data_IF_412236059458
#
_entry.id   IF_412236059458
#
_cell.length_a   1.000
_cell.length_b   1.000
_cell.length_c   1.000
_cell.angle_alpha   90.00
_cell.angle_beta   90.00
_cell.angle_gamma   90.00
#
_symmetry.space_group_name_H-M   'P 1'
#
loop_
_entity.id
_entity.type
_entity.pdbx_description
1 polymer ?
#
# COMPACT_ATOMS: atom_id res chain seq x y z
N UNK A 1 27.41 50.57 -20.08
CA UNK A 1 25.85 50.94 -20.25
C UNK A 1 25.83 52.64 -19.82
N UNK A 2 25.16 53.14 -20.88
CA UNK A 2 24.48 54.48 -21.09
C UNK A 2 23.87 54.96 -19.48
N UNK A 3 24.17 55.59 -18.61
CA UNK A 3 23.00 56.32 -17.43
C UNK A 3 21.92 57.01 -18.06
N UNK A 4 20.99 57.35 -17.13
CA UNK A 4 19.75 58.30 -17.63
C UNK A 4 20.74 59.88 -17.49
N UNK A 5 21.82 59.99 -16.51
CA UNK A 5 22.52 61.32 -16.72
C UNK A 5 23.26 61.32 -17.87
N UNK A 6 24.18 60.46 -18.20
CA UNK A 6 24.92 60.50 -19.77
C UNK A 6 23.88 61.13 -20.77
N UNK A 7 22.44 60.08 -21.27
CA UNK A 7 21.25 60.08 -22.23
C UNK A 7 20.98 61.61 -21.69
N UNK A 8 20.46 61.96 -20.72
CA UNK A 8 20.39 63.60 -20.48
C UNK A 8 21.32 64.40 -21.70
N UNK A 9 22.36 64.34 -20.92
CA UNK A 9 23.63 65.14 -21.49
C UNK A 9 23.98 64.74 -23.03
N UNK A 10 23.64 63.79 -23.61
CA UNK A 10 23.96 63.36 -25.13
C UNK A 10 22.85 64.36 -25.71
N UNK A 11 21.51 64.44 -25.32
CA UNK A 11 19.89 65.10 -25.65
C UNK A 11 20.48 66.68 -25.81
N UNK A 12 20.85 67.26 -24.50
CA UNK A 12 21.14 68.34 -24.42
C UNK A 12 22.36 69.13 -25.02
N UNK A 13 23.64 68.55 -25.12
CA UNK A 13 24.48 68.75 -26.30
C UNK A 13 24.17 68.69 -27.60
N UNK A 14 23.08 67.89 -27.90
CA UNK A 14 22.48 67.60 -29.38
C UNK A 14 21.32 68.79 -30.00
N UNK A 15 21.02 69.27 -28.36
CA UNK A 15 20.05 70.43 -28.73
C UNK A 15 20.68 71.59 -28.93
N UNK A 16 21.70 72.03 -28.53
CA UNK A 16 22.54 72.60 -28.39
C UNK A 16 23.62 73.12 -29.62
N UNK A 17 23.21 72.10 -30.75
CA UNK A 17 23.74 71.99 -32.08
C UNK A 17 25.47 71.11 -32.25
N UNK A 18 25.51 70.88 -31.33
CA UNK A 18 26.98 70.19 -31.52
C UNK A 18 26.83 68.74 -32.31
N UNK A 19 27.53 68.80 -33.24
CA UNK A 19 27.59 67.32 -34.45
C UNK A 19 28.26 66.23 -33.12
N UNK A 20 27.38 64.84 -33.72
CA UNK A 20 27.48 63.90 -33.00
C UNK A 20 29.21 63.43 -32.80
N UNK A 21 29.75 63.35 -33.77
CA UNK A 21 31.16 63.28 -33.09
C UNK A 21 31.73 63.97 -32.65
N UNK A 22 31.04 65.01 -31.85
CA UNK A 22 31.44 66.07 -31.31
C UNK A 22 31.42 66.02 -29.51
N UNK A 23 30.02 65.23 -29.48
CA UNK A 23 29.25 64.30 -28.22
C UNK A 23 29.84 63.66 -28.04
N UNK A 24 30.06 62.75 -29.06
CA UNK A 24 30.98 61.14 -29.03
C UNK A 24 32.17 61.12 -28.09
N UNK A 25 33.34 62.29 -28.58
CA UNK A 25 34.41 62.69 -28.25
C UNK A 25 34.82 63.03 -26.48
N UNK A 26 33.39 64.13 -26.37
CA UNK A 26 33.37 65.16 -25.29
C UNK A 26 32.95 63.74 -24.05
N UNK A 27 31.91 63.13 -24.12
CA UNK A 27 31.44 61.98 -23.32
C UNK A 27 31.89 60.51 -23.68
N UNK A 28 33.30 60.42 -24.08
CA UNK A 28 34.24 59.18 -24.50
C UNK A 28 33.10 58.06 -24.68
N UNK A 29 31.89 58.34 -25.68
CA UNK A 29 30.75 57.08 -26.06
C UNK A 29 30.83 57.07 -27.75
N UNK A 30 31.08 55.98 -28.22
CA UNK A 30 30.70 55.69 -29.46
C UNK A 30 29.47 56.43 -30.27
N UNK A 31 30.32 57.02 -31.31
CA UNK A 31 29.45 57.33 -32.12
C UNK A 31 28.07 56.28 -32.53
N UNK A 32 27.75 55.33 -32.93
CA UNK A 32 26.47 54.80 -32.83
C UNK A 32 25.48 54.92 -32.13
N UNK A 33 26.41 54.79 -30.41
CA UNK A 33 25.58 54.66 -29.04
C UNK A 33 25.03 56.11 -29.22
N UNK A 34 25.43 57.58 -29.48
CA UNK A 34 24.90 58.72 -29.67
C UNK A 34 23.87 58.82 -30.64
N UNK A 35 24.31 58.84 -32.20
CA UNK A 35 23.09 58.11 -32.82
C UNK A 35 21.92 57.68 -32.18
N UNK A 36 21.69 56.53 -31.90
CA UNK A 36 20.83 56.01 -31.48
C UNK A 36 20.16 56.12 -30.46
N UNK A 37 20.87 57.39 -29.30
CA UNK A 37 19.73 57.80 -28.14
C UNK A 37 19.57 59.32 -29.03
N UNK A 38 19.65 59.65 -30.15
CA UNK A 38 19.24 60.91 -30.50
C UNK A 38 18.14 60.44 -31.27
N UNK A 39 17.79 59.79 -31.75
CA UNK A 39 17.33 59.31 -32.65
C UNK A 39 15.57 58.34 -31.56
N UNK A 40 16.49 58.04 -30.85
CA UNK A 40 14.94 57.03 -29.79
C UNK A 40 14.92 57.99 -28.19
N UNK A 41 15.22 59.24 -28.42
CA UNK A 41 14.83 60.34 -27.56
C UNK A 41 15.05 59.77 -25.95
N UNK A 42 14.14 59.98 -25.12
CA UNK A 42 14.14 60.33 -23.65
C UNK A 42 13.50 58.52 -23.58
N UNK A 43 12.90 57.88 -24.33
CA UNK A 43 12.67 56.15 -24.48
C UNK A 43 13.14 55.44 -23.58
N UNK A 44 13.04 54.35 -22.84
CA UNK A 44 14.20 53.39 -21.84
C UNK A 44 14.29 52.76 -23.37
N UNK A 45 15.59 52.07 -23.09
CA UNK A 45 15.91 50.97 -24.11
C UNK A 45 15.02 49.65 -24.11
N UNK A 46 13.77 49.52 -24.69
CA UNK A 46 13.14 48.09 -24.47
C UNK A 46 14.07 46.95 -25.32
N UNK A 47 14.39 46.00 -24.32
CA UNK A 47 15.29 44.91 -24.95
C UNK A 47 13.91 43.78 -25.08
N UNK A 48 13.91 43.24 -26.80
CA UNK A 48 12.98 41.56 -26.71
C UNK A 48 12.57 40.93 -26.01
N UNK A 49 12.12 40.17 -25.92
CA UNK A 49 12.39 38.74 -24.94
C UNK A 49 13.61 37.91 -25.05
N UNK A 50 14.51 37.75 -24.51
CA UNK A 50 15.47 36.61 -25.09
C UNK A 50 14.89 35.71 -25.57
N UNK A 51 15.30 35.21 -26.75
CA UNK A 51 14.83 33.69 -27.08
C UNK A 51 14.99 32.47 -26.04
N UNK A 52 14.43 31.61 -26.07
CA UNK A 52 14.17 30.64 -25.09
C UNK A 52 15.34 30.09 -25.18
N UNK A 53 16.61 29.65 -24.04
CA UNK A 53 17.34 28.80 -23.90
C UNK A 53 17.09 27.31 -24.14
N UNK A 54 17.31 26.94 -24.88
CA UNK A 54 17.57 24.82 -24.92
C UNK A 54 17.73 24.11 -22.99
N UNK A 55 16.83 23.66 -22.47
CA UNK A 55 16.92 23.23 -21.21
C UNK A 55 17.71 21.83 -21.34
N UNK A 56 18.20 21.15 -20.42
CA UNK A 56 18.98 20.28 -20.87
C UNK A 56 17.57 18.87 -20.19
N UNK A 57 16.67 19.28 -19.87
CA UNK A 57 15.23 18.78 -19.72
C UNK A 57 14.30 18.65 -20.65
N UNK A 58 14.48 19.16 -22.08
CA UNK A 58 13.48 19.21 -23.28
C UNK A 58 13.54 18.12 -23.54
N UNK A 59 14.65 17.23 -24.15
CA UNK A 59 14.44 16.13 -24.59
C UNK A 59 14.07 15.00 -24.03
N UNK A 60 13.74 15.33 -22.96
CA UNK A 60 12.95 14.21 -21.64
C UNK A 60 11.40 14.71 -21.37
N UNK A 61 11.32 15.97 -21.91
CA UNK A 61 9.71 16.55 -21.79
C UNK A 61 8.75 15.33 -22.04
N UNK A 62 8.75 14.98 -23.69
CA UNK A 62 8.04 14.56 -23.86
C UNK A 62 7.69 12.88 -22.64
N UNK A 63 8.55 12.27 -22.50
CA UNK A 63 8.30 11.35 -21.41
C UNK A 63 7.93 11.39 -19.87
N UNK A 64 8.31 12.90 -19.74
CA UNK A 64 7.91 13.12 -18.48
C UNK A 64 5.98 13.79 -18.49
N UNK A 65 5.86 14.13 -20.04
CA UNK A 65 4.24 14.71 -19.70
C UNK A 65 3.41 13.16 -20.19
N UNK A 66 3.65 12.09 -20.35
CA UNK A 66 3.32 11.15 -21.14
C UNK A 66 3.51 10.02 -19.17
N UNK A 67 3.73 10.03 -18.62
CA UNK A 67 4.41 9.48 -17.29
C UNK A 67 3.41 10.06 -16.46
N UNK A 68 3.16 11.61 -16.77
CA UNK A 68 2.14 12.21 -15.74
C UNK A 68 0.76 11.98 -16.12
N UNK A 69 0.60 12.22 -17.36
CA UNK A 69 -0.59 11.40 -18.38
C UNK A 69 -1.88 10.54 -17.51
N UNK A 70 -0.53 9.28 -17.62
CA UNK A 70 -0.95 7.98 -17.02
C UNK A 70 -1.06 8.00 -15.59
N UNK A 71 0.13 9.11 -14.71
CA UNK A 71 -0.07 8.57 -13.55
C UNK A 71 0.28 10.06 -13.11
N UNK A 72 -1.13 11.07 -12.90
CA UNK A 72 -0.71 12.45 -12.25
C UNK A 72 0.12 12.31 -11.46
N UNK A 73 -0.13 11.73 -9.95
CA UNK A 73 0.05 11.89 -8.99
C UNK A 73 2.05 11.20 -8.74
N UNK A 74 2.63 11.44 -9.77
CA UNK A 74 4.08 10.83 -9.63
C UNK A 74 4.85 12.05 -9.20
N UNK A 75 6.09 11.65 -8.35
CA UNK A 75 6.49 12.95 -7.54
C UNK A 75 7.80 13.35 -8.68
N UNK A 76 8.19 14.50 -8.70
CA UNK A 76 9.40 14.93 -9.34
C UNK A 76 10.59 14.07 -9.49
N UNK A 77 10.91 13.99 -7.66
CA UNK A 77 12.13 12.66 -7.11
C UNK A 77 11.75 11.23 -8.09
N UNK A 78 10.53 10.73 -8.36
CA UNK A 78 10.74 9.21 -8.67
C UNK A 78 10.96 9.97 -10.44
N UNK A 79 10.46 10.71 -11.00
CA UNK A 79 10.77 11.16 -12.38
C UNK A 79 11.87 11.69 -12.57
N UNK A 80 12.88 12.28 -11.59
CA UNK A 80 14.19 12.29 -11.89
C UNK A 80 14.62 10.99 -11.57
N UNK A 81 14.92 10.25 -10.78
CA UNK A 81 15.44 9.13 -11.21
C UNK A 81 15.16 7.69 -11.82
N UNK A 82 13.55 8.18 -12.69
CA UNK A 82 13.57 7.43 -14.51
C UNK A 82 14.10 7.93 -15.07
N UNK A 83 14.69 9.46 -15.28
CA UNK A 83 15.19 10.00 -16.13
C UNK A 83 16.66 10.32 -15.90
N UNK A 84 17.33 9.77 -14.59
CA UNK A 84 18.74 9.42 -14.85
C UNK A 84 18.98 8.01 -14.92
N UNK A 85 17.84 6.84 -15.09
CA UNK A 85 18.60 5.64 -15.50
C UNK A 85 18.07 5.51 -17.08
N UNK A 86 17.28 6.98 -17.68
CA UNK A 86 17.56 7.15 -18.90
C UNK A 86 18.53 7.94 -19.67
N UNK A 87 19.75 8.13 -18.84
CA UNK A 87 20.95 8.83 -19.23
C UNK A 87 21.06 10.44 -18.91
N UNK A 88 19.96 10.86 -18.40
CA UNK A 88 19.83 12.40 -17.91
C UNK A 88 20.74 12.22 -16.60
N UNK A 89 22.23 13.56 -16.97
CA UNK A 89 23.22 13.72 -16.02
C UNK A 89 22.68 15.16 -15.07
N UNK A 90 21.58 15.87 -15.67
CA UNK A 90 21.29 16.36 -14.74
C UNK A 90 20.78 17.11 -13.48
N UNK A 91 20.81 17.62 -12.71
CA UNK A 91 20.29 17.62 -11.14
C UNK A 91 18.70 17.84 -10.92
N UNK A 92 18.62 17.67 -9.95
CA UNK A 92 16.94 17.14 -9.35
C UNK A 92 16.31 18.93 -9.61
N UNK A 93 16.64 19.50 -9.40
CA UNK A 93 16.07 21.09 -9.33
C UNK A 93 16.10 21.40 -10.69
N UNK A 94 16.35 20.65 -11.99
CA UNK A 94 15.56 21.21 -13.70
C UNK A 94 14.58 20.58 -13.33
N UNK A 95 14.70 19.27 -13.32
CA UNK A 95 13.76 17.98 -13.61
C UNK A 95 12.21 18.67 -12.58
N UNK A 96 12.55 18.90 -10.99
CA UNK A 96 11.22 19.70 -10.15
C UNK A 96 10.52 21.08 -11.06
N UNK A 97 11.51 21.90 -11.63
CA UNK A 97 10.93 22.85 -12.50
C UNK A 97 10.39 22.72 -13.88
N UNK A 98 10.83 22.19 -14.89
CA UNK A 98 10.05 21.01 -15.52
C UNK A 98 8.67 20.30 -15.29
N UNK A 99 8.63 19.34 -14.04
CA UNK A 99 7.16 18.77 -13.40
C UNK A 99 5.86 19.73 -13.70
N UNK A 100 7.00 20.98 -12.55
CA UNK A 100 6.51 21.82 -12.20
C UNK A 100 5.18 22.93 -13.08
N UNK A 101 5.97 23.07 -14.52
CA UNK A 101 5.51 23.93 -15.39
C UNK A 101 4.74 22.88 -16.53
N UNK A 102 4.35 21.64 -16.11
CA UNK A 102 3.48 20.85 -16.51
C UNK A 102 2.54 20.39 -15.73
N UNK A 103 2.57 20.49 -14.24
CA UNK A 103 1.53 20.04 -13.53
C UNK A 103 0.96 21.53 -12.62
N UNK A 104 -0.27 21.96 -12.51
CA UNK A 104 -1.09 23.13 -11.88
C UNK A 104 -0.19 23.19 -10.05
N UNK A 105 0.00 24.32 -9.86
CA UNK A 105 0.05 24.48 -8.33
C UNK A 105 -0.89 23.66 -7.46
N UNK A 106 -0.43 22.93 -6.95
CA UNK A 106 -1.97 22.45 -5.37
C UNK A 106 -2.07 24.12 -4.20
N UNK A 107 -3.52 23.99 -3.97
CA UNK A 107 -3.32 25.09 -2.70
C UNK A 107 -2.81 24.09 -1.88
N UNK A 108 -2.04 25.32 -0.50
CA UNK A 108 -1.39 25.39 0.75
C UNK A 108 -2.03 25.28 1.56
N UNK A 109 -2.46 24.43 2.67
CA UNK A 109 -2.72 24.28 3.81
C UNK A 109 -2.04 24.74 5.11
N UNK A 110 -2.64 25.05 5.59
CA UNK A 110 -1.84 25.17 7.24
C UNK A 110 -1.57 23.81 8.57
N UNK A 111 -0.85 23.42 8.82
CA UNK A 111 -0.70 22.16 9.52
C UNK A 111 0.13 22.49 10.96
N UNK A 112 -0.75 21.82 11.97
CA UNK A 112 0.26 22.29 13.47
C UNK A 112 1.05 20.93 12.99
N UNK A 113 2.06 20.49 13.44
CA UNK A 113 3.05 19.53 13.90
C UNK A 113 3.23 19.72 15.51
N UNK A 114 2.96 18.15 15.95
CA UNK A 114 3.55 17.62 17.16
C UNK A 114 4.94 16.82 16.68
N UNK A 115 5.69 16.94 17.63
CA UNK A 115 7.02 16.46 17.77
C UNK A 115 7.15 15.53 18.73
N UNK A 116 7.82 14.09 18.87
CA UNK A 116 7.53 13.01 19.94
C UNK A 116 8.93 12.86 19.88
N UNK A 117 9.45 12.21 21.66
CA UNK A 117 10.31 11.85 21.71
C UNK A 117 11.13 10.61 21.16
N UNK A 118 12.33 10.15 21.02
CA UNK A 118 13.16 8.85 20.62
C UNK A 118 12.11 7.80 21.75
N UNK A 119 11.92 6.92 20.20
CA UNK A 119 10.85 5.67 21.20
C UNK A 119 9.90 5.80 21.74
N UNK A 120 9.35 7.23 22.00
CA UNK A 120 7.72 7.18 22.99
C UNK A 120 6.70 6.53 21.72
N UNK A 121 6.55 6.93 20.55
CA UNK A 121 5.29 6.79 19.69
C UNK A 121 5.74 5.82 18.27
N UNK A 122 5.13 5.00 17.81
CA UNK A 122 4.75 5.14 16.75
C UNK A 122 3.64 5.25 16.03
N UNK A 123 2.97 4.81 14.87
CA UNK A 123 1.76 5.12 14.34
C UNK A 123 1.66 4.31 13.37
N UNK A 124 0.29 3.29 13.59
CA UNK A 124 -0.06 2.38 12.60
C UNK A 124 -1.27 2.51 11.56
N UNK A 125 -1.66 2.63 10.58
CA UNK A 125 -2.71 2.38 9.70
C UNK A 125 -2.02 1.43 8.92
N UNK A 126 -3.64 0.96 7.92
CA UNK A 126 -3.99 0.36 6.88
C UNK A 126 -4.23 1.09 5.56
N UNK A 127 -3.66 1.14 4.69
CA UNK A 127 -4.02 1.82 3.33
C UNK A 127 -4.62 0.78 1.94
N UNK A 128 -6.08 1.01 1.45
CA UNK A 128 -6.10 -0.26 0.21
C UNK A 128 -5.30 0.55 -0.74
N UNK A 129 -4.85 -0.63 -1.23
CA UNK A 129 -4.63 -0.46 -2.86
C UNK A 129 -5.35 -1.56 -4.05
N UNK A 130 -5.13 -0.79 -4.95
CA UNK A 130 -5.79 -2.06 -6.35
C UNK A 130 -4.42 -2.40 -7.03
N UNK A 131 -4.20 -3.17 -7.30
CA UNK A 131 -2.85 -3.88 -8.49
C UNK A 131 -3.44 -5.02 -9.34
N UNK A 132 -2.75 -4.58 -10.30
CA UNK A 132 -2.92 -6.03 -11.38
C UNK A 132 -1.69 -6.90 -11.44
N UNK A 133 -1.54 -7.93 -10.79
CA UNK A 133 -0.56 -8.70 -11.50
C UNK A 133 0.23 -9.59 -12.53
N UNK A 134 1.47 -9.56 -12.81
CA UNK A 134 1.69 -9.57 -14.35
C UNK A 134 1.33 -11.36 -14.30
N UNK A 135 1.27 -11.95 -12.97
CA UNK A 135 1.04 -13.75 -13.10
C UNK A 135 -0.15 -13.86 -13.17
N UNK A 136 -1.17 -12.57 -12.90
CA UNK A 136 -2.70 -12.62 -13.23
C UNK A 136 -3.52 -11.64 -14.28
N UNK A 137 -2.87 -11.57 -15.35
CA UNK A 137 -3.36 -10.24 -16.17
C UNK A 137 -4.93 -10.33 -16.46
N UNK A 138 -5.27 -9.17 -16.36
CA UNK A 138 -6.74 -8.39 -16.50
C UNK A 138 -7.57 -8.81 -15.64
N UNK A 139 -6.89 -9.19 -13.88
CA UNK A 139 -7.44 -9.72 -12.82
C UNK A 139 -7.00 -8.11 -11.56
N UNK A 140 -7.82 -7.39 -11.77
CA UNK A 140 -7.37 -6.41 -10.28
C UNK A 140 -7.66 -6.91 -8.69
N UNK A 141 -6.62 -7.11 -8.23
CA UNK A 141 -6.50 -7.05 -6.72
C UNK A 141 -6.68 -6.51 -5.68
N UNK A 142 -7.11 -6.63 -4.42
CA UNK A 142 -7.31 -5.53 -3.87
C UNK A 142 -6.60 -6.06 -2.48
N UNK A 143 -5.51 -5.57 -2.21
CA UNK A 143 -4.35 -5.59 -1.30
C UNK A 143 -4.36 -4.33 -0.14
N UNK A 144 -3.68 -4.48 0.97
CA UNK A 144 -3.82 -3.89 2.33
C UNK A 144 -2.57 -3.33 2.38
N UNK A 145 -2.01 -2.11 2.29
CA UNK A 145 -0.71 -1.91 2.80
C UNK A 145 -1.21 -1.68 4.67
N UNK A 146 -0.18 -2.46 5.05
CA UNK A 146 -0.33 -2.37 6.47
C UNK A 146 1.23 -1.32 6.84
N UNK A 147 1.57 0.24 7.37
CA UNK A 147 2.66 0.65 7.77
C UNK A 147 3.00 1.15 9.20
N UNK A 148 3.92 0.80 9.77
CA UNK A 148 4.00 1.27 11.05
C UNK A 148 5.49 2.10 10.88
N UNK A 149 5.18 3.54 11.64
CA UNK A 149 6.08 4.79 11.13
C UNK A 149 6.43 5.00 12.82
N UNK A 150 7.10 5.21 12.91
CA UNK A 150 8.13 5.76 14.16
C UNK A 150 7.92 7.39 14.12
N UNK A 151 7.53 7.84 15.51
CA UNK A 151 7.22 8.97 15.43
C UNK A 151 8.37 10.07 15.63
N UNK A 152 9.42 9.63 15.91
CA UNK A 152 10.93 10.77 16.07
C UNK A 152 11.29 10.30 14.57
N UNK A 153 12.36 9.23 14.72
CA UNK A 153 12.70 9.33 13.08
C UNK A 153 12.41 8.98 12.02
N UNK A 154 10.62 8.81 11.71
CA UNK A 154 10.22 9.10 10.59
C UNK A 154 10.54 7.27 9.97
N UNK A 155 11.09 6.57 10.39
CA UNK A 155 11.15 5.30 10.34
C UNK A 155 10.06 4.57 9.40
N UNK A 156 10.32 4.09 8.20
CA UNK A 156 8.88 3.52 7.91
C UNK A 156 9.30 1.94 7.52
N UNK A 157 8.13 1.15 7.90
CA UNK A 157 8.39 0.20 7.62
C UNK A 157 6.45 -0.71 7.19
N UNK A 158 7.06 -1.16 6.04
CA UNK A 158 5.25 -1.78 5.73
C UNK A 158 5.52 -2.80 5.28
N UNK A 159 4.22 -3.26 4.63
CA UNK A 159 3.74 -4.77 4.41
C UNK A 159 2.94 -5.01 3.56
N UNK A 160 2.23 -5.29 2.16
CA UNK A 160 1.02 -5.82 2.19
C UNK A 160 0.56 -7.34 2.03
N UNK A 161 -0.52 -6.83 2.36
CA UNK A 161 -1.60 -8.05 3.20
C UNK A 161 -2.68 -8.35 2.19
N UNK A 162 -3.41 -9.68 1.99
CA UNK A 162 -4.54 -9.42 1.13
C UNK A 162 -5.55 -9.47 2.41
N UNK A 163 -5.37 -9.12 3.37
CA UNK A 163 -6.55 -9.55 4.62
C UNK A 163 -6.50 -8.06 5.46
N UNK A 164 -7.16 -7.45 5.84
CA UNK A 164 -7.20 -6.53 7.31
C UNK A 164 -7.70 -7.17 8.43
N UNK A 165 -7.82 -8.54 8.56
CA UNK A 165 -7.93 -9.15 10.31
C UNK A 165 -7.12 -8.66 11.05
N UNK A 166 -7.70 -9.08 12.39
CA UNK A 166 -6.90 -9.15 13.32
C UNK A 166 -5.32 -9.64 13.33
N UNK A 167 -5.65 -11.04 12.62
CA UNK A 167 -4.27 -11.79 12.51
C UNK A 167 -3.33 -11.71 11.61
N UNK A 168 -3.60 -11.02 10.27
CA UNK A 168 -3.07 -10.27 9.83
C UNK A 168 -2.35 -8.76 10.12
N UNK A 169 -3.00 -8.02 10.97
CA UNK A 169 -2.13 -6.95 11.69
C UNK A 169 -1.00 -6.92 12.80
N UNK A 170 -1.76 -8.51 13.36
CA UNK A 170 -0.84 -9.50 14.06
C UNK A 170 0.51 -9.37 13.86
N UNK A 171 0.94 -10.13 12.99
CA UNK A 171 1.79 -10.82 11.91
C UNK A 171 2.42 -9.36 11.46
N UNK A 172 2.02 -8.86 11.14
CA UNK A 172 2.55 -7.43 10.68
C UNK A 172 3.02 -6.61 11.60
N UNK A 173 2.61 -6.75 12.85
CA UNK A 173 3.51 -5.72 14.13
C UNK A 173 4.35 -6.78 14.49
N UNK A 174 4.17 -8.02 14.92
CA UNK A 174 5.31 -9.12 15.19
C UNK A 174 6.67 -8.43 14.32
N UNK A 175 6.39 -9.18 12.68
CA UNK A 175 7.31 -8.72 11.76
C UNK A 175 8.00 -7.39 11.60
N UNK A 176 7.22 -6.18 11.88
CA UNK A 176 7.53 -4.62 12.31
C UNK A 176 8.33 -4.37 13.55
N UNK A 177 8.12 -5.10 14.45
CA UNK A 177 8.75 -4.58 16.26
C UNK A 177 10.04 -5.44 15.90
N UNK A 178 9.88 -6.72 15.12
CA UNK A 178 11.23 -7.46 15.32
C UNK A 178 12.17 -6.78 14.08
N UNK A 179 11.92 -6.23 12.83
CA UNK A 179 12.82 -5.61 11.84
C UNK A 179 13.42 -3.99 12.49
N UNK A 180 12.33 -3.70 13.23
CA UNK A 180 12.80 -2.43 13.90
C UNK A 180 14.06 -2.83 15.18
N UNK A 181 13.94 -3.96 15.71
CA UNK A 181 14.60 -4.33 17.19
C UNK A 181 14.21 -3.45 18.41
N UNK A 182 13.09 -3.47 18.19
CA UNK A 182 12.25 -3.11 19.59
C UNK A 182 10.75 -2.47 19.65
N UNK A 183 10.23 -2.36 20.76
CA UNK A 183 8.82 -1.97 20.48
C UNK A 183 8.68 -0.49 21.07
N UNK A 184 7.99 1.10 20.48
CA UNK A 184 8.38 1.75 20.71
C UNK A 184 7.13 2.39 22.35
N UNK A 185 7.08 3.43 23.15
CA UNK A 185 6.28 2.90 24.24
C UNK A 185 4.94 2.87 24.12
N UNK A 186 4.33 3.91 22.92
CA UNK A 186 2.64 3.71 22.65
C UNK A 186 3.00 3.38 21.29
N UNK A 187 1.73 2.69 20.55
CA UNK A 187 1.25 2.70 19.07
C UNK A 187 0.15 3.45 19.38
N UNK A 188 0.17 4.50 17.89
CA UNK A 188 -0.92 5.49 17.95
C UNK A 188 -1.76 4.39 16.68
N UNK A 189 -3.27 4.45 16.86
CA UNK A 189 -3.90 3.35 15.48
C UNK A 189 -4.62 4.42 15.19
N UNK A 190 -5.63 4.52 14.25
CA UNK A 190 -6.94 5.16 13.43
C UNK A 190 -8.00 4.25 14.00
N UNK A 191 -9.31 4.75 14.05
CA UNK A 191 -10.10 4.29 14.73
C UNK A 191 -10.31 2.50 13.75
N UNK A 192 -9.74 1.78 13.00
CA UNK A 192 -9.74 0.83 12.70
C UNK A 192 -10.30 -0.49 13.34
N UNK A 193 -11.53 -0.66 12.50
CA UNK A 193 -12.56 -2.22 13.67
C UNK A 193 -11.64 -2.92 13.79
N UNK A 194 -10.11 -3.09 13.22
CA UNK A 194 -9.67 -4.44 13.96
C UNK A 194 -8.64 -3.95 15.37
N UNK A 195 -8.69 -2.56 15.55
CA UNK A 195 -8.03 -2.29 16.93
C UNK A 195 -9.09 -2.06 17.53
N UNK A 196 -10.28 -1.20 17.41
CA UNK A 196 -11.06 -0.48 17.99
C UNK A 196 -12.17 -1.11 17.81
N UNK A 197 -13.04 -1.81 19.18
CA UNK A 197 -14.10 -2.31 18.88
C UNK A 197 -15.43 -1.68 18.83
N UNK A 198 -15.26 -0.28 19.61
CA UNK A 198 -16.03 0.43 20.23
C UNK A 198 -15.48 1.64 21.49
N UNK A 199 -16.94 2.21 21.86
CA UNK A 199 -16.54 2.98 23.20
C UNK A 199 -17.47 2.43 24.01
N UNK A 200 -16.84 2.51 25.52
CA UNK A 200 -18.52 2.02 26.34
C UNK A 200 -18.95 3.33 26.53
N UNK A 201 -19.78 3.22 27.58
CA UNK A 201 -21.13 4.27 27.80
C UNK A 201 -20.21 5.41 28.52
N UNK A 202 -18.81 5.85 29.19
CA UNK A 202 -18.44 6.88 29.53
C UNK A 202 -17.72 7.38 28.30
N UNK A 203 -17.22 6.67 27.37
CA UNK A 203 -16.73 7.14 26.23
C UNK A 203 -14.78 6.41 26.03
N UNK A 204 -14.86 5.64 27.24
CA UNK A 204 -13.28 4.80 26.60
C UNK A 204 -13.64 4.21 25.76
N UNK A 205 -12.28 4.42 24.88
CA UNK A 205 -12.01 3.18 24.06
C UNK A 205 -11.71 1.76 24.26
N UNK A 206 -12.90 1.02 23.56
CA UNK A 206 -12.82 -0.88 23.93
C UNK A 206 -11.75 -0.83 22.56
N UNK A 207 -10.75 -1.79 22.94
CA UNK A 207 -9.96 -2.42 21.77
C UNK A 207 -10.29 -3.72 22.08
N UNK A 208 -9.34 -4.45 21.11
CA UNK A 208 -9.47 -5.53 20.73
C UNK A 208 -8.24 -6.34 22.05
N UNK A 209 -9.23 -7.51 22.44
CA UNK A 209 -8.82 -8.55 23.44
C UNK A 209 -7.18 -8.75 22.80
N UNK A 210 -7.28 -9.34 21.58
CA UNK A 210 -5.95 -9.87 20.87
C UNK A 210 -4.85 -8.70 20.80
N UNK A 211 -5.29 -7.54 20.61
CA UNK A 211 -4.30 -6.66 20.47
C UNK A 211 -4.17 -5.94 21.09
N UNK A 212 -4.39 -5.99 22.74
CA UNK A 212 -4.23 -5.57 24.39
C UNK A 212 -3.16 -6.84 24.58
N UNK A 213 -3.72 -8.31 24.40
CA UNK A 213 -2.82 -9.20 24.39
C UNK A 213 -1.51 -9.02 23.82
N UNK A 214 -0.82 -8.48 22.80
CA UNK A 214 -0.49 -8.12 21.52
C UNK A 214 1.02 -6.90 22.77
N UNK A 215 0.34 -6.04 22.61
CA UNK A 215 0.60 -5.10 23.30
C UNK A 215 1.42 -5.20 24.82
N UNK A 216 0.34 -6.10 25.64
CA UNK A 216 0.97 -6.49 26.74
C UNK A 216 2.71 -7.17 27.04
N UNK A 217 2.51 -8.13 25.40
CA UNK A 217 3.71 -8.97 25.27
C UNK A 217 4.94 -8.25 25.22
N UNK A 218 4.81 -7.11 24.01
CA UNK A 218 5.68 -6.32 23.59
C UNK A 218 6.07 -4.81 24.38
N UNK A 219 5.42 -4.67 25.80
CA UNK A 219 5.40 -3.60 26.62
C UNK A 219 4.94 -2.51 26.19
N UNK A 220 3.97 -2.49 24.85
CA UNK A 220 3.40 -1.04 24.36
C UNK A 220 2.19 -0.89 24.54
N UNK A 221 1.78 0.57 24.57
CA UNK A 221 0.30 1.18 24.83
C UNK A 221 -0.35 0.97 23.62
N UNK A 222 -1.27 0.27 23.60
CA UNK A 222 -2.24 1.07 22.35
C UNK A 222 -3.09 2.22 22.62
N UNK A 223 -2.83 3.21 21.89
CA UNK A 223 -3.79 4.66 21.43
C UNK A 223 -4.52 4.67 20.21
N UNK A 224 -5.87 5.08 20.83
CA UNK A 224 -6.95 5.48 19.75
C UNK A 224 -6.87 7.00 19.18
N UNK A 225 -6.63 7.17 18.12
CA UNK A 225 -6.96 8.42 17.88
C UNK A 225 -8.27 8.76 17.86
N UNK A 226 -8.04 10.18 18.82
CA UNK A 226 -9.60 11.00 19.13
C UNK A 226 -10.50 11.72 18.16
N UNK A 227 -12.08 11.25 17.55
CA UNK A 227 -12.91 11.58 16.90
C UNK A 227 -12.63 12.88 16.52
N UNK A 228 -12.52 13.08 15.22
CA UNK A 228 -12.81 14.59 14.57
C UNK A 228 -11.11 15.34 14.98
N UNK A 229 -10.04 15.15 15.43
CA UNK A 229 -9.04 15.29 15.75
C UNK A 229 -7.99 15.03 14.05
N UNK A 230 -8.43 15.71 13.39
CA UNK A 230 -7.78 14.79 11.91
C UNK A 230 -5.98 14.96 12.02
N UNK A 231 -6.03 16.68 12.96
CA UNK A 231 -4.58 17.01 12.84
C UNK A 231 -3.80 15.83 14.08
N UNK A 232 -3.92 14.74 14.48
CA UNK A 232 -2.90 14.15 15.24
C UNK A 232 -2.72 12.64 14.49
N UNK A 233 -3.20 12.43 12.93
CA UNK A 233 -2.78 11.73 11.95
C UNK A 233 -1.89 12.05 11.27
N UNK A 234 -1.72 13.29 10.65
CA UNK A 234 -0.47 13.98 9.92
C UNK A 234 1.09 13.40 9.72
N UNK A 235 1.68 12.62 10.59
CA UNK A 235 2.26 11.53 10.62
C UNK A 235 2.09 10.20 10.10
N UNK A 236 0.80 9.62 9.58
CA UNK A 236 0.61 8.03 8.72
C UNK A 236 0.32 8.61 7.14
N UNK A 237 -0.54 9.51 6.90
CA UNK A 237 -1.19 10.20 5.79
C UNK A 237 -0.61 10.63 5.02
N UNK A 238 0.90 10.98 5.31
CA UNK A 238 1.78 11.66 4.68
C UNK A 238 2.53 9.95 3.96
N UNK A 239 3.32 9.31 4.37
CA UNK A 239 3.91 8.00 3.97
C UNK A 239 2.97 7.05 2.96
N UNK A 240 1.61 6.89 3.54
CA UNK A 240 0.82 6.26 2.28
C UNK A 240 0.96 7.31 1.07
N UNK A 241 0.71 8.65 0.21
CA UNK A 241 0.59 9.29 -0.38
C UNK A 241 2.28 9.33 -0.98
N UNK A 242 3.43 9.00 -0.25
CA UNK A 242 4.59 8.68 -0.29
C UNK A 242 5.01 7.72 -1.55
N UNK A 243 4.39 6.32 -0.20
CA UNK A 243 4.35 5.32 -0.59
C UNK A 243 3.31 4.91 -1.86
N UNK A 244 2.33 5.62 -2.52
CA UNK A 244 1.61 5.43 -3.67
C UNK A 244 2.24 6.26 -4.59
N UNK A 245 2.86 7.59 -4.81
CA UNK A 245 3.03 8.80 -5.65
C UNK A 245 4.64 7.96 -6.37
N UNK A 246 5.61 7.48 -5.21
CA UNK A 246 6.88 7.26 -5.16
C UNK A 246 7.39 6.09 -5.51
N UNK A 247 6.65 4.79 -4.88
CA UNK A 247 6.85 3.48 -5.16
C UNK A 247 5.57 2.82 -5.92
N UNK A 248 4.53 2.78 -5.74
CA UNK A 248 3.78 2.05 -6.34
C UNK A 248 2.86 2.65 -7.94
N UNK A 249 3.10 3.55 -7.77
CA UNK A 249 2.16 4.31 -9.06
C UNK A 249 3.43 3.86 -10.44
N UNK A 250 2.93 3.38 -11.23
CA UNK A 250 3.60 2.73 -12.58
C UNK A 250 4.31 1.89 -12.52
N UNK A 251 4.98 0.93 -11.38
CA UNK A 251 5.50 0.41 -11.29
C UNK A 251 4.71 -1.47 -11.14
N UNK A 252 5.33 -2.02 -11.31
CA UNK A 252 4.50 -3.66 -12.10
C UNK A 252 5.23 -4.51 -11.10
N UNK A 253 3.97 -5.55 -10.86
CA UNK A 253 4.41 -6.67 -9.83
C UNK A 253 3.97 -7.63 -10.20
N UNK A 254 4.86 -8.95 -10.26
CA UNK A 254 4.61 -10.16 -10.56
C UNK A 254 3.36 -10.80 -9.64
N UNK A 255 3.48 -10.82 -8.32
CA UNK A 255 2.76 -11.62 -7.38
C UNK A 255 2.50 -10.91 -5.69
N UNK A 256 2.25 -11.02 -5.11
CA UNK A 256 2.19 -10.45 -3.71
C UNK A 256 3.84 -10.44 -2.73
N UNK A 257 4.35 -11.93 -2.92
CA UNK A 257 5.91 -11.70 -2.65
C UNK A 257 6.14 -10.77 -3.33
N UNK A 258 6.41 -10.82 -4.98
CA UNK A 258 7.12 -9.54 -5.88
C UNK A 258 6.89 -8.54 -5.16
N UNK A 259 5.76 -8.00 -4.91
CA UNK A 259 5.60 -6.67 -4.41
C UNK A 259 6.13 -6.26 -3.14
N UNK A 260 6.20 -6.92 -1.77
CA UNK A 260 6.54 -7.28 -0.46
C UNK A 260 8.26 -6.89 -1.37
N UNK A 261 9.02 -7.95 -1.93
CA UNK A 261 10.16 -7.90 -2.19
C UNK A 261 10.39 -6.42 -2.91
N UNK A 262 9.67 -5.67 -3.80
CA UNK A 262 10.26 -4.44 -3.62
C UNK A 262 9.98 -3.47 -3.10
N UNK A 263 8.66 -3.57 -2.33
CA UNK A 263 8.36 -2.60 -1.33
C UNK A 263 9.89 -2.31 -0.49
N UNK A 264 9.84 -3.83 0.11
CA UNK A 264 11.11 -3.65 1.13
C UNK A 264 12.39 -3.19 0.04
N UNK A 265 13.02 -3.81 -0.04
CA UNK A 265 14.19 -3.33 -1.30
C UNK A 265 13.95 -1.47 -1.36
N UNK A 266 12.42 -0.54 -1.81
CA UNK A 266 12.72 0.37 -2.12
C UNK A 266 12.99 1.39 -0.72
N UNK A 267 11.96 0.64 0.62
CA UNK A 267 12.23 1.03 2.20
C UNK A 267 13.37 1.30 2.54
N UNK A 268 14.40 0.14 2.10
CA UNK A 268 15.43 0.50 2.32
C UNK A 268 16.53 1.01 1.31
N UNK A 269 16.28 0.93 0.22
CA UNK A 269 17.58 2.13 -0.58
C UNK A 269 16.44 3.41 -0.83
N UNK A 270 15.74 4.29 -0.68
CA UNK A 270 14.91 5.01 -1.24
C UNK A 270 14.11 5.56 -0.23
N UNK A 271 13.66 4.89 0.64
CA UNK A 271 12.68 5.65 1.67
C UNK A 271 13.10 6.16 2.90
N UNK A 272 13.91 5.20 3.37
CA UNK A 272 14.66 5.27 4.72
C UNK A 272 16.11 5.91 4.99
N UNK A 273 16.69 5.78 3.92
CA UNK A 273 17.86 6.46 3.56
C UNK A 273 17.69 7.81 3.26
N UNK A 274 16.69 8.46 2.98
CA UNK A 274 16.21 9.99 2.38
C UNK A 274 16.48 11.02 3.50
N UNK A 275 16.27 12.53 3.08
CA UNK A 275 16.52 13.43 4.15
C UNK A 275 15.17 13.42 3.84
N UNK A 276 14.61 13.20 5.01
CA UNK A 276 13.21 14.19 5.46
C UNK A 276 12.64 15.15 5.27
N UNK A 277 11.52 15.83 4.46
CA UNK A 277 11.44 17.06 4.47
C UNK A 277 11.07 18.12 5.96
N UNK A 278 10.39 17.39 6.80
CA UNK A 278 10.30 17.92 8.11
C UNK A 278 11.48 17.98 8.98
N UNK A 279 11.99 17.16 8.99
CA UNK A 279 13.30 16.68 10.35
C UNK A 279 14.17 17.43 9.14
N UNK A 280 14.58 17.19 8.30
CA UNK A 280 16.06 18.01 7.38
C UNK A 280 17.02 16.88 8.03
N UNK A 281 16.95 15.80 7.70
CA UNK A 281 17.66 15.01 8.78
C UNK A 281 17.51 13.21 7.89
N UNK A 282 18.01 12.54 7.78
CA UNK A 282 18.34 11.07 7.03
C UNK A 282 17.69 10.53 8.07
N UNK A 283 16.40 9.91 7.61
CA UNK A 283 16.21 9.27 8.39
C UNK A 283 16.62 7.81 9.24
N UNK A 284 17.49 7.36 8.59
CA UNK A 284 18.26 5.97 9.05
C UNK A 284 19.39 6.86 10.08
N UNK A 285 19.92 8.10 9.91
CA UNK A 285 21.09 8.57 11.25
C UNK A 285 19.65 8.54 12.32
N UNK A 286 18.73 9.45 12.35
CA UNK A 286 18.01 9.73 13.30
C UNK A 286 17.16 8.74 13.91
N UNK A 287 16.88 7.34 12.76
CA UNK A 287 16.78 6.14 13.75
C UNK A 287 18.12 5.45 14.51
N UNK A 288 19.36 5.46 14.33
CA UNK A 288 19.89 5.25 14.88
C UNK A 288 20.30 5.78 16.59
N UNK A 289 19.77 6.72 16.38
CA UNK A 289 19.80 7.75 17.40
C UNK A 289 18.56 7.00 18.56
N UNK A 290 17.59 6.65 17.79
CA UNK A 290 16.21 6.71 18.41
C UNK A 290 15.90 5.04 18.44
N UNK A 291 16.93 3.76 17.82
CA UNK A 291 16.74 3.01 18.31
C UNK A 291 17.28 2.42 20.55
N UNK A 292 18.01 2.72 20.26
CA UNK A 292 18.39 2.69 22.21
C UNK A 292 17.20 3.16 23.07
N UNK A 293 16.38 3.80 22.97
CA UNK A 293 15.52 4.37 23.44
C UNK A 293 14.15 3.77 22.91
N UNK A 294 14.04 2.68 22.46
CA UNK A 294 12.91 1.42 22.42
C UNK A 294 13.19 0.48 23.27
N UNK A 295 11.90 -0.25 23.57
CA UNK A 295 11.53 -1.01 24.19
C UNK A 295 12.25 -2.60 24.03
N UNK A 296 13.14 -3.23 24.48
CA UNK A 296 13.93 -4.77 24.21
C UNK A 296 12.94 -5.40 23.89
N UNK A 297 13.01 -6.23 22.67
CA UNK A 297 12.37 -7.64 22.36
C UNK A 297 12.09 -8.37 23.59
N UNK A 298 10.64 -9.09 23.56
CA UNK A 298 10.69 -9.99 24.70
C UNK A 298 11.37 -11.03 24.53
N UNK A 299 12.49 -12.20 25.10
CA UNK A 299 13.33 -13.27 24.71
C UNK A 299 12.18 -14.16 23.86
N UNK A 300 10.96 -14.60 24.33
CA UNK A 300 9.81 -15.41 23.97
C UNK A 300 9.40 -14.65 22.73
N UNK A 301 9.20 -15.51 21.55
CA UNK A 301 8.52 -14.97 20.47
C UNK A 301 6.88 -14.66 20.65
N UNK A 302 6.16 -14.13 20.59
CA UNK A 302 4.79 -13.65 20.65
C UNK A 302 3.57 -15.00 19.91
N UNK A 303 3.12 -16.21 20.98
CA UNK A 303 2.68 -16.46 20.02
C UNK A 303 1.00 -16.05 19.71
N UNK A 304 0.29 -15.39 19.14
CA UNK A 304 -0.78 -15.44 18.71
C UNK A 304 -1.73 -16.25 18.22
N UNK A 305 -2.24 -16.53 19.35
CA UNK A 305 -3.35 -18.01 19.32
C UNK A 305 -4.78 -17.41 19.18
N UNK A 306 -5.78 -17.64 17.95
CA UNK A 306 -6.93 -17.24 17.93
C UNK A 306 -6.94 -18.74 17.91
N UNK A 307 -8.13 -19.09 19.25
CA UNK A 307 -8.86 -20.25 19.21
C UNK A 307 -10.04 -19.87 18.21
N UNK A 308 -10.38 -20.82 17.72
CA UNK A 308 -11.31 -21.23 17.04
C UNK A 308 -12.16 -22.46 16.91
N UNK A 309 -13.15 -23.00 16.91
CA UNK A 309 -14.23 -23.97 17.24
C UNK A 309 -14.73 -23.83 15.91
N UNK A 310 -14.40 -25.15 14.62
CA UNK A 310 -15.05 -25.18 13.58
C UNK A 310 -15.50 -26.67 13.35
N UNK A 311 -16.16 -26.82 12.29
CA UNK A 311 -16.97 -28.20 12.00
C UNK A 311 -15.58 -28.32 10.84
N UNK A 312 -15.95 -29.74 10.71
CA UNK A 312 -15.16 -30.37 9.95
C UNK A 312 -16.38 -31.01 8.87
N UNK A 313 -16.06 -30.41 7.47
CA UNK A 313 -16.84 -30.72 6.52
C UNK A 313 -16.74 -32.58 6.47
N UNK A 314 -17.70 -32.55 5.17
CA UNK A 314 -17.81 -34.11 4.84
C UNK A 314 -16.59 -34.88 3.88
N UNK A 315 -15.61 -33.85 3.37
CA UNK A 315 -14.87 -34.39 2.61
C UNK A 315 -13.44 -34.24 3.80
N UNK A 316 -13.66 -34.32 5.33
CA UNK A 316 -12.41 -34.54 6.20
C UNK A 316 -11.39 -32.43 6.07
N UNK A 317 -12.34 -31.42 6.21
CA UNK A 317 -11.66 -30.25 5.98
C UNK A 317 -12.50 -29.37 7.41
N UNK A 318 -11.25 -28.53 7.70
CA UNK A 318 -11.65 -27.12 8.31
C UNK A 318 -11.67 -25.91 7.24
N UNK A 319 -12.49 -25.02 7.77
CA UNK A 319 -12.54 -23.81 7.35
C UNK A 319 -11.59 -22.75 8.17
N UNK A 320 -11.02 -22.24 7.64
CA UNK A 320 -10.36 -20.91 8.41
C UNK A 320 -9.75 -19.91 7.45
N UNK A 321 -10.22 -18.81 7.87
CA UNK A 321 -9.92 -17.50 7.21
C UNK A 321 -10.22 -17.19 5.64
N UNK A 322 -11.42 -18.06 5.08
CA UNK A 322 -11.85 -18.46 3.93
C UNK A 322 -11.18 -19.56 3.32
N UNK A 323 -10.09 -20.07 3.64
CA UNK A 323 -9.38 -21.81 3.12
C UNK A 323 -9.55 -22.88 4.36
N UNK A 324 -9.41 -23.76 3.09
CA UNK A 324 -10.10 -25.23 3.72
C UNK A 324 -8.37 -25.67 4.26
N UNK A 325 -8.41 -26.53 5.11
CA UNK A 325 -7.59 -27.24 5.50
C UNK A 325 -8.04 -29.07 6.07
N UNK A 326 -7.21 -30.17 5.67
CA UNK A 326 -7.64 -31.33 5.77
C UNK A 326 -6.79 -31.90 6.97
N UNK A 327 -7.85 -32.51 8.05
CA UNK A 327 -7.83 -33.01 8.91
C UNK A 327 -7.35 -34.48 8.89
N UNK A 328 -6.84 -35.59 9.48
CA UNK A 328 -6.97 -37.12 9.03
C UNK A 328 -8.33 -37.88 9.16
N UNK A 329 -8.25 -38.56 8.34
CA UNK A 329 -9.83 -39.70 8.63
C UNK A 329 -10.04 -40.42 9.64
N UNK A 330 -8.77 -40.67 10.54
CA UNK A 330 -9.28 -40.98 11.76
C UNK A 330 -9.98 -39.85 13.12
N UNK A 331 -10.21 -38.52 12.42
CA UNK A 331 -11.31 -37.72 13.35
C UNK A 331 -12.84 -37.92 13.54
N UNK A 332 -12.74 -38.19 14.78
CA UNK A 332 -14.13 -38.65 14.93
C UNK A 332 -15.16 -37.75 15.45
N UNK A 333 -14.53 -36.28 16.08
CA UNK A 333 -15.59 -35.19 16.05
C UNK A 333 -15.67 -34.12 15.46
N UNK A 334 -16.97 -33.81 14.90
CA UNK A 334 -17.35 -33.04 13.83
C UNK A 334 -17.79 -31.85 14.38
N UNK A 335 -16.34 -31.11 15.43
CA UNK A 335 -16.41 -29.94 15.61
C UNK A 335 -14.96 -30.18 16.34
N UNK A 336 -14.27 -29.30 15.67
CA UNK A 336 -12.10 -29.30 16.56
C UNK A 336 -11.96 -27.83 16.95
N UNK A 337 -11.15 -27.92 17.83
CA UNK A 337 -10.42 -26.74 18.34
C UNK A 337 -9.23 -26.65 16.94
N UNK A 338 -9.20 -25.11 17.04
CA UNK A 338 -8.32 -24.78 15.97
C UNK A 338 -7.70 -23.46 16.50
N UNK A 339 -6.32 -23.87 16.93
CA UNK A 339 -5.28 -22.83 17.24
C UNK A 339 -4.47 -21.97 16.31
N UNK A 340 -5.31 -20.67 15.47
CA UNK A 340 -4.50 -20.39 14.38
C UNK A 340 -2.95 -19.54 14.64
N UNK A 341 -2.25 -19.76 14.91
CA UNK A 341 -1.01 -19.07 14.80
C UNK A 341 -0.35 -18.07 13.84
N UNK A 342 0.27 -17.17 14.20
CA UNK A 342 1.18 -15.98 12.74
C UNK A 342 1.68 -17.06 11.78
N UNK A 343 2.32 -18.48 11.78
CA UNK A 343 3.36 -19.00 10.89
C UNK A 343 2.56 -20.50 10.88
N UNK A 344 1.43 -20.87 11.85
CA UNK A 344 1.14 -22.26 11.46
C UNK A 344 -0.71 -22.15 12.17
N UNK A 345 -1.10 -23.45 11.13
CA UNK A 345 -2.82 -23.59 11.89
C UNK A 345 -2.59 -24.89 12.14
N UNK A 346 -2.81 -24.72 13.70
CA UNK A 346 -3.38 -26.25 14.37
C UNK A 346 -4.71 -26.82 14.41
N UNK A 347 -5.08 -27.83 14.68
CA UNK A 347 -5.97 -28.46 14.93
C UNK A 347 -5.83 -29.60 16.04
N UNK A 348 -6.71 -29.48 16.88
CA UNK A 348 -6.99 -30.31 17.98
C UNK A 348 -8.34 -30.83 18.09
N UNK A 349 -8.34 -32.37 18.39
CA UNK A 349 -9.23 -33.42 18.84
C UNK A 349 -9.69 -33.54 20.78
N UNK A 350 -10.12 -33.46 21.24
CA UNK A 350 -10.19 -33.15 22.63
C UNK A 350 -8.66 -32.82 22.99
N UNK A 351 -8.37 -31.68 22.92
CA UNK A 351 -7.47 -31.11 23.37
C UNK A 351 -5.89 -32.26 22.82
N UNK A 352 -5.77 -32.63 22.19
CA UNK A 352 -4.57 -33.02 21.52
C UNK A 352 -4.48 -33.13 19.96
N UNK A 353 -3.24 -32.59 19.54
CA UNK A 353 -2.81 -31.71 18.14
C UNK A 353 -2.85 -33.25 17.53
N UNK A 354 -3.80 -33.13 16.37
CA UNK A 354 -4.27 -33.75 15.05
C UNK A 354 -3.53 -33.42 13.78
N UNK A 355 -3.53 -32.17 13.26
CA UNK A 355 -2.90 -31.64 12.14
C UNK A 355 -2.20 -30.08 12.42
N UNK A 356 -1.02 -30.12 11.79
CA UNK A 356 -0.51 -29.03 11.81
C UNK A 356 0.00 -28.38 10.19
N UNK A 357 -0.73 -27.13 9.52
CA UNK A 357 -0.84 -26.50 8.19
C UNK A 357 -0.22 -24.99 8.22
N UNK A 358 0.51 -24.91 7.32
CA UNK A 358 1.20 -23.48 6.94
C UNK A 358 -0.30 -22.67 6.42
N UNK A 359 -0.50 -21.04 7.42
CA UNK A 359 -2.00 -20.83 6.67
C UNK A 359 -1.79 -20.70 4.76
N UNK A 360 -2.22 -20.67 4.13
CA UNK A 360 -2.71 -20.38 3.15
C UNK A 360 -2.75 -18.23 2.91
N UNK A 361 -2.21 -18.19 2.09
CA UNK A 361 -2.74 -16.71 1.74
C UNK A 361 -3.76 -16.23 0.90
N UNK A 362 -4.40 -15.85 0.79
CA UNK A 362 -5.91 -15.33 0.01
C UNK A 362 -7.28 -15.96 0.54
N UNK A 363 -7.72 -16.30 -0.48
CA UNK A 363 -9.13 -16.98 -0.07
C UNK A 363 -9.86 -18.31 -1.41
N UNK A 364 -10.75 -19.17 -0.78
CA UNK A 364 -11.02 -20.18 -1.72
C UNK A 364 -9.66 -21.72 -2.00
N UNK A 365 -8.52 -21.59 -1.04
CA UNK A 365 -7.93 -22.45 -1.23
C UNK A 365 -7.76 -23.50 0.04
N UNK A 366 -7.28 -24.64 -1.24
CA UNK A 366 -7.50 -26.03 0.01
C UNK A 366 -5.88 -26.34 -0.04
N UNK A 367 -5.91 -26.60 1.28
CA UNK A 367 -4.52 -28.00 1.39
C UNK A 367 -4.86 -28.53 2.07
N UNK A 368 -4.54 -29.75 1.39
CA UNK A 368 -4.11 -31.40 1.80
C UNK A 368 -2.84 -31.87 2.57
N UNK A 369 -3.05 -32.25 3.45
CA UNK A 369 -1.80 -33.11 3.23
C UNK A 369 -2.00 -34.95 3.32
N UNK A 370 -1.32 -34.86 2.48
CA UNK A 370 -1.07 -36.32 1.88
C UNK A 370 -1.82 -37.71 3.13
N UNK A 371 -0.69 -37.38 4.20
CA UNK A 371 -0.54 -37.94 5.42
C UNK A 371 -2.21 -38.14 5.68
N UNK A 372 -3.05 -37.19 5.55
CA UNK A 372 -4.48 -37.35 6.15
C UNK A 372 -5.58 -37.85 5.67
N UNK A 373 -4.90 -38.80 4.28
CA UNK A 373 -6.09 -39.89 3.82
C UNK A 373 -5.27 -41.04 3.88
N UNK A 374 -6.02 -42.10 4.18
CA UNK A 374 -5.74 -43.35 4.16
C UNK A 374 -5.29 -44.01 2.83
N UNK A 375 -4.40 -44.16 2.09
CA UNK A 375 -4.47 -44.95 0.79
C UNK A 375 -4.84 -46.12 1.02
N UNK A 376 -6.17 -46.12 0.34
CA UNK A 376 -6.81 -47.04 0.85
C UNK A 376 -5.75 -48.62 -0.46
N UNK A 377 -5.79 -49.68 -0.10
CA UNK A 377 -5.43 -50.22 -1.21
C UNK A 377 -6.30 -50.92 -2.14
N UNK A 378 -5.32 -50.52 -3.48
CA UNK A 378 -6.25 -50.82 -4.86
C UNK A 378 -7.60 -51.69 -4.39
N UNK A 379 -9.03 -51.55 -4.12
CA UNK A 379 -9.67 -52.13 -4.06
C UNK A 379 -9.65 -53.56 -5.27
N UNK A 380 -8.71 -54.30 -5.32
CA UNK A 380 -9.01 -55.75 -5.81
C UNK A 380 -9.79 -55.59 -6.38
N UNK A 381 -11.14 -54.81 -7.42
CA UNK A 381 -12.12 -55.51 -7.75
C UNK A 381 -12.08 -56.95 -8.03
N UNK A 382 -12.34 -57.69 -6.95
CA UNK A 382 -12.89 -59.45 -7.33
C UNK A 382 -13.55 -59.54 -8.30
N UNK A 383 -13.18 -59.84 -9.32
CA UNK A 383 -14.14 -60.28 -10.75
C UNK A 383 -14.59 -61.54 -9.85
N UNK A 384 -15.53 -61.06 -9.27
CA UNK A 384 -16.76 -61.45 -8.60
C UNK A 384 -16.97 -61.64 -9.97
N UNK A 385 -17.70 -62.83 -10.07
CA UNK A 385 -18.89 -64.01 -10.68
C UNK A 385 -19.45 -63.43 -10.81
N UNK A 386 -20.58 -62.59 -12.23
CA UNK A 386 -21.50 -62.00 -11.78
C UNK A 386 -22.63 -62.50 -12.00
N UNK A 387 -23.00 -62.67 -10.93
CA UNK A 387 -24.34 -63.62 -10.12
C UNK A 387 -24.88 -62.91 -11.08
N UNK A 388 -25.48 -63.57 -12.18
CA UNK A 388 -26.25 -63.17 -12.79
C UNK A 388 -27.78 -63.32 -12.00
N UNK A 389 -28.07 -62.57 -11.34
CA UNK A 389 -29.60 -62.58 -10.81
C UNK A 389 -30.51 -62.64 -11.65
N UNK A 390 -30.62 -63.72 -12.84
CA UNK A 390 -31.99 -63.82 -13.43
C UNK A 390 -33.20 -63.70 -12.68
N UNK A 391 -34.11 -62.59 -12.21
CA UNK A 391 -35.24 -62.13 -11.85
C UNK A 391 -35.91 -62.66 -13.17
N UNK A 392 -36.05 -64.03 -12.78
CA UNK A 392 -36.95 -64.77 -13.27
C UNK A 392 -38.73 -64.33 -12.76
N UNK A 393 -39.08 -63.24 -13.67
CA UNK A 393 -40.65 -63.22 -13.47
C UNK A 393 -40.75 -61.79 -12.77
N UNK A 394 -39.93 -60.99 -13.26
CA UNK A 394 -40.79 -59.81 -13.19
C UNK A 394 -41.52 -59.28 -14.91
N UNK A 395 -42.34 -60.10 -15.14
CA UNK A 395 -43.50 -59.10 -16.31
C UNK A 395 -43.92 -57.99 -15.30
N UNK A 396 -43.26 -56.73 -16.15
CA UNK A 396 -43.67 -55.65 -15.50
C UNK A 396 -45.24 -55.98 -16.77
N UNK A 397 -46.39 -55.93 -15.36
CA UNK A 397 -47.70 -55.70 -16.09
C UNK A 397 -47.50 -54.52 -16.95
N UNK A 398 -47.51 -54.07 -17.92
CA UNK A 398 -47.91 -53.21 -18.99
C UNK A 398 -49.39 -53.16 -19.07
N UNK A 399 -49.98 -52.11 -17.62
CA UNK A 399 -51.38 -51.76 -17.62
C UNK A 399 -51.69 -50.62 -18.97
N UNK A 400 -52.69 -50.70 -19.39
CA UNK A 400 -53.29 -50.09 -20.66
C UNK A 400 -53.23 -48.92 -20.16
N UNK A 401 -53.30 -47.36 -20.77
CA UNK A 401 -53.66 -45.68 -20.62
C UNK A 401 -54.92 -45.98 -20.12
N UNK A 402 -56.00 -47.31 -20.54
CA UNK A 402 -57.06 -46.87 -20.19
C UNK A 402 -57.27 -47.54 -18.80
N UNK A 403 -56.52 -48.17 -17.83
CA UNK A 403 -56.59 -48.46 -16.45
C UNK A 403 -56.05 -46.65 -16.08
N UNK A 404 -55.28 -46.23 -16.65
CA UNK A 404 -54.46 -44.68 -15.80
C UNK A 404 -56.01 -43.73 -15.94
N UNK A 405 -56.84 -43.92 -16.88
CA UNK A 405 -57.54 -43.04 -17.16
C UNK A 405 -59.00 -43.14 -16.48
N UNK A 406 -58.96 -44.73 -15.79
CA UNK A 406 -60.33 -45.07 -15.30
C UNK A 406 -59.75 -44.52 -13.86
N UNK A 407 -58.55 -44.64 -13.38
CA UNK A 407 -58.44 -44.09 -11.97
C UNK A 407 -58.19 -42.09 -11.80
N UNK A 408 -58.12 -41.37 -12.96
CA UNK A 408 -58.03 -40.21 -13.13
C UNK A 408 -59.39 -39.73 -12.97
N UNK A 409 -60.49 -40.59 -14.22
CA UNK A 409 -62.08 -40.82 -13.91
C UNK A 409 -62.42 -40.89 -11.98
N UNK A 410 -61.96 -41.91 -11.61
CA UNK A 410 -62.60 -42.14 -10.25
C UNK A 410 -62.18 -40.75 -9.03
N UNK A 411 -60.98 -40.23 -9.50
CA UNK A 411 -60.55 -39.60 -8.39
C UNK A 411 -61.10 -37.97 -9.22
N UNK A 412 -61.58 -37.89 -10.37
CA UNK A 412 -62.08 -36.72 -10.57
C UNK A 412 -63.73 -36.63 -9.97
N UNK A 413 -64.28 -37.89 -9.83
CA UNK A 413 -65.40 -38.28 -9.33
C UNK A 413 -65.51 -38.14 -7.94
N UNK A 414 -64.52 -37.70 -6.60
CA UNK A 414 -64.12 -38.13 -5.52
C UNK A 414 -63.97 -37.15 -5.01
N UNK A 415 -64.14 -35.93 -5.60
CA UNK A 415 -64.07 -34.67 -5.02
C UNK A 415 -65.06 -33.59 -4.59
N UNK A 416 -65.80 -34.39 -3.84
CA UNK A 416 -67.09 -33.50 -3.62
C UNK A 416 -67.28 -34.14 -1.83
N UNK A 417 -66.56 -33.95 -0.68
CA UNK A 417 -67.25 -33.18 0.53
C UNK A 417 -66.20 -32.98 1.37
#
# INVERSE_FOLDING_TARGET
>A
MVTLGELMMILELHRQGLKVSAIARQLGIDRKTVRRYISRGLEPPTYGPRPPRQRSTDCFLPYVRERLAAFPGLTAVRLWRELRERGYAGGYTAVKRAVRGVRPDPVASFEVRFETAPGEQAQVDLARFEVEFTDEPGVKRIVWLFSLVLGYSRLIWGRFVVHQDMQSVQRCHIAALEAIGGAPREILYDRMKTAVIGEDPDGLVIYNRALLDLARHYGFQPRACRPYRAKTKGKVERPFRYIREDFFLGASFRNLDDLNAQLRHWLDTVANPRVHATTQRVVNEVFAEEKPALKPLPLAPYRAVLKLERRVSHEGMVSVGGNLYSVPDTTRRRILDVHVLADAIQIFEDGMLVATHMPLEGRDQKRLDPAHRKILPPRHRRRGERIVVRRTGDQVARRSLDFYDAIARKLAKGGVR
#
